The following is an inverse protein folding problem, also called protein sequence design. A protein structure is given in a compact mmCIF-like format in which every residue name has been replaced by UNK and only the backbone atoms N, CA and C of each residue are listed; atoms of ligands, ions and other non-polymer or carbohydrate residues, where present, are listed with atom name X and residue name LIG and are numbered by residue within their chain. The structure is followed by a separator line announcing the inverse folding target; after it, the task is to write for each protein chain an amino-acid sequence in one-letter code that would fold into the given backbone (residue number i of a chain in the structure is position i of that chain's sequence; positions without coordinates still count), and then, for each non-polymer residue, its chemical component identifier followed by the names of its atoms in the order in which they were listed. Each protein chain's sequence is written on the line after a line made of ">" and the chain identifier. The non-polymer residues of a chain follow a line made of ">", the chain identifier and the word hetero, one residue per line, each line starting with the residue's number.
data_IF_804804458858
#
_entry.id   IF_804804458858
#
_cell.length_a   1.000
_cell.length_b   1.000
_cell.length_c   1.000
_cell.angle_alpha   90.00
_cell.angle_beta   90.00
_cell.angle_gamma   90.00
#
_symmetry.space_group_name_H-M   'P 1'
#
loop_
_entity.id
_entity.type
_entity.pdbx_description
1 polymer ?
#
# COMPACT_ATOMS: atom_id res chain seq x y z
N UNK A 1 -9.11 -28.63 0.18
CA UNK A 1 -9.76 -27.44 -0.43
C UNK A 1 -9.67 -26.46 -0.25
N UNK A 2 -9.13 -25.04 -0.89
CA UNK A 2 -9.61 -23.94 -0.61
C UNK A 2 -10.58 -23.37 -1.44
N UNK A 3 -11.44 -22.90 -0.40
CA UNK A 3 -12.96 -22.09 -0.64
C UNK A 3 -12.49 -20.68 -1.76
N UNK A 4 -13.17 -20.59 -3.17
CA UNK A 4 -13.21 -19.99 -4.22
C UNK A 4 -13.95 -18.49 -3.63
N UNK A 5 -13.49 -17.33 -3.41
CA UNK A 5 -14.50 -16.07 -3.31
C UNK A 5 -15.13 -15.60 -4.36
N UNK A 6 -16.43 -15.45 -4.90
CA UNK A 6 -16.87 -14.51 -5.80
C UNK A 6 -17.12 -13.39 -5.30
N UNK A 7 -16.96 -12.39 -5.99
CA UNK A 7 -17.14 -10.77 -6.17
C UNK A 7 -18.07 -10.75 -6.89
N UNK A 8 -19.38 -9.99 -6.76
CA UNK A 8 -20.46 -9.30 -7.86
C UNK A 8 -20.76 -8.08 -8.21
N UNK A 9 -20.89 -7.10 -8.31
CA UNK A 9 -20.70 -6.29 -8.45
C UNK A 9 -22.57 -5.61 -8.43
N UNK A 10 -22.76 -4.69 -7.99
CA UNK A 10 -23.81 -4.28 -8.14
C UNK A 10 -24.78 -4.26 -9.18
N UNK A 11 -25.70 -4.62 -9.61
CA UNK A 11 -26.80 -4.48 -11.50
C UNK A 11 -27.14 -3.48 -11.66
N UNK A 12 -27.44 -2.61 -10.19
CA UNK A 12 -27.49 -1.35 -10.38
C UNK A 12 -26.51 -0.16 -10.98
N UNK A 13 -25.48 -0.65 -11.25
CA UNK A 13 -24.26 0.66 -11.95
C UNK A 13 -23.83 0.64 -13.11
N UNK A 14 -24.32 -1.11 -13.54
CA UNK A 14 -23.55 -1.44 -14.89
C UNK A 14 -24.24 -2.90 -15.62
N UNK A 15 -24.78 -1.96 -16.85
CA UNK A 15 -25.36 -2.89 -17.82
C UNK A 15 -25.04 -4.16 -17.96
N UNK A 16 -24.11 -4.94 -17.81
CA UNK A 16 -23.44 -6.06 -17.76
C UNK A 16 -23.16 -6.56 -16.50
N UNK A 17 -24.49 -7.46 -15.59
CA UNK A 17 -23.70 -8.41 -14.11
C UNK A 17 -21.99 -8.68 -14.26
N UNK A 18 -20.78 -7.88 -13.43
CA UNK A 18 -19.41 -8.53 -13.66
C UNK A 18 -19.78 -9.16 -12.48
N UNK A 19 -19.03 -10.93 -12.55
CA UNK A 19 -18.42 -11.72 -11.37
C UNK A 19 -17.05 -12.11 -11.47
N UNK A 20 -16.45 -12.15 -10.65
CA UNK A 20 -15.14 -12.49 -10.34
C UNK A 20 -14.82 -13.68 -9.14
N UNK A 21 -14.57 -14.79 -9.84
CA UNK A 21 -14.86 -16.08 -8.97
C UNK A 21 -12.64 -16.69 -9.17
N UNK A 22 -12.49 -16.02 -7.55
CA UNK A 22 -10.76 -16.70 -8.18
C UNK A 22 -10.69 -17.46 -6.16
N UNK A 23 -9.82 -17.75 -6.61
CA UNK A 23 -9.00 -18.53 -5.18
C UNK A 23 -8.48 -17.64 -4.17
N UNK A 24 -8.60 -16.80 -2.96
CA UNK A 24 -8.00 -16.21 -2.20
C UNK A 24 -6.26 -16.48 -2.42
N UNK A 25 -5.87 -16.36 -2.51
CA UNK A 25 -4.26 -16.57 -2.76
C UNK A 25 -3.62 -16.04 -4.16
N UNK A 26 -2.86 -15.56 -3.67
CA UNK A 26 -1.65 -15.00 -4.33
C UNK A 26 -0.26 -15.27 -4.01
N UNK A 27 0.75 -15.59 -5.05
CA UNK A 27 1.68 -15.92 -4.54
C UNK A 27 2.68 -14.35 -4.83
N UNK A 28 3.46 -13.94 -3.57
CA UNK A 28 4.23 -12.64 -3.56
C UNK A 28 5.07 -12.59 -3.23
N UNK A 29 6.36 -12.09 -3.44
CA UNK A 29 7.67 -12.18 -3.13
C UNK A 29 7.39 -10.54 -2.26
N UNK A 30 6.75 -9.47 -3.58
CA UNK A 30 6.83 -8.13 -3.55
C UNK A 30 5.33 -7.55 -3.59
N UNK A 31 5.09 -6.39 -2.59
CA UNK A 31 3.36 -5.79 -3.05
C UNK A 31 3.96 -4.61 -3.07
N UNK A 32 2.44 -4.26 -3.69
CA UNK A 32 2.59 -2.74 -3.88
C UNK A 32 2.22 -2.15 -1.96
N UNK A 33 2.86 -0.75 -2.04
CA UNK A 33 2.35 -0.03 -0.94
C UNK A 33 0.71 0.09 -1.08
N UNK A 34 -0.05 0.52 -1.71
CA UNK A 34 -1.22 0.52 -1.73
C UNK A 34 -1.66 -0.97 -1.11
N UNK A 35 -1.25 -2.21 -1.61
CA UNK A 35 -1.84 -3.21 -1.36
C UNK A 35 -1.69 -3.82 -0.08
N UNK A 36 -0.66 -3.15 0.88
CA UNK A 36 0.26 -3.36 1.50
C UNK A 36 -0.45 -2.24 2.70
N UNK A 37 -1.78 -1.80 2.23
CA UNK A 37 -2.51 -0.65 3.36
C UNK A 37 -2.96 -2.19 4.21
N UNK A 38 -2.86 -1.85 5.79
CA UNK A 38 -3.55 -2.53 6.69
C UNK A 38 -2.98 -3.91 6.86
N UNK A 39 -1.75 -4.15 6.12
CA UNK A 39 -1.26 -5.59 6.58
C UNK A 39 0.21 -5.30 7.34
N UNK A 40 0.11 -5.98 8.58
CA UNK A 40 1.61 -5.98 9.37
C UNK A 40 2.42 -7.19 9.25
N UNK A 41 3.43 -6.66 8.93
CA UNK A 41 4.50 -7.64 8.67
C UNK A 41 5.88 -7.58 9.40
N UNK A 42 6.47 -8.50 10.08
CA UNK A 42 7.51 -8.39 10.79
C UNK A 42 8.80 -7.72 10.37
N UNK A 43 8.92 -8.15 9.06
CA UNK A 43 10.22 -7.30 8.19
C UNK A 43 10.07 -7.06 7.22
N UNK A 44 10.65 -5.78 6.64
CA UNK A 44 9.84 -5.55 5.29
C UNK A 44 11.21 -4.65 4.58
N UNK A 45 10.93 -4.82 3.33
CA UNK A 45 11.56 -4.09 2.70
C UNK A 45 10.93 -3.50 1.60
N UNK A 46 11.48 -1.51 2.06
CA UNK A 46 10.65 -0.74 0.95
C UNK A 46 11.42 -0.18 -0.09
N UNK A 47 11.32 -0.53 -1.42
CA UNK A 47 11.95 0.26 -2.23
C UNK A 47 11.44 1.40 -2.70
N UNK A 48 12.30 2.46 -2.92
CA UNK A 48 12.21 3.68 -2.93
C UNK A 48 12.87 4.37 -3.90
N UNK A 49 13.32 3.14 -5.11
CA UNK A 49 14.16 3.89 -5.98
C UNK A 49 13.43 4.54 -7.08
N UNK A 50 12.32 4.63 -7.17
CA UNK A 50 10.96 5.07 -7.96
C UNK A 50 10.37 6.24 -6.64
N UNK A 51 10.19 7.52 -7.36
CA UNK A 51 9.59 8.37 -6.50
C UNK A 51 8.28 7.99 -5.78
N UNK A 52 7.80 7.98 -4.59
CA UNK A 52 6.34 8.32 -4.44
C UNK A 52 5.56 9.10 -5.10
N UNK A 53 4.30 8.40 -5.34
CA UNK A 53 3.43 9.29 -6.25
C UNK A 53 2.81 10.32 -5.46
N UNK A 54 1.88 9.24 -4.67
CA UNK A 54 0.59 10.04 -3.80
C UNK A 54 1.18 10.24 -2.74
N UNK A 55 0.06 10.89 -1.91
CA UNK A 55 0.34 11.78 -0.81
C UNK A 55 -0.17 10.40 0.18
N UNK A 56 0.81 10.09 1.69
CA UNK A 56 0.72 9.13 2.36
C UNK A 56 0.86 7.48 2.55
N UNK A 57 1.42 7.66 1.11
CA UNK A 57 1.89 6.60 0.74
C UNK A 57 3.71 5.97 1.58
N UNK A 58 4.11 6.63 1.72
CA UNK A 58 5.75 6.50 2.26
C UNK A 58 5.05 6.33 4.25
N UNK A 59 4.12 7.15 4.72
CA UNK A 59 3.29 6.64 6.02
C UNK A 59 3.06 5.15 6.05
N UNK A 60 2.44 5.00 4.60
CA UNK A 60 1.23 3.32 5.28
C UNK A 60 2.50 2.37 4.74
N UNK A 61 3.75 2.88 3.90
CA UNK A 61 4.65 1.37 3.86
C UNK A 61 5.59 1.67 5.09
N UNK A 62 5.95 2.92 5.72
CA UNK A 62 6.34 2.68 7.61
C UNK A 62 5.39 1.85 8.06
N UNK A 63 4.35 2.29 7.97
CA UNK A 63 3.18 1.51 8.93
C UNK A 63 3.01 0.75 9.63
N UNK A 64 3.69 -0.76 7.98
CA UNK A 64 3.29 -1.77 8.29
C UNK A 64 4.16 -2.79 9.21
N UNK A 65 5.29 -1.89 9.62
CA UNK A 65 5.85 -2.81 10.66
C UNK A 65 5.94 -1.95 11.79
N UNK A 66 6.35 -3.06 13.31
CA UNK A 66 6.20 -2.59 14.74
C UNK A 66 7.30 -2.30 14.82
N UNK A 67 8.50 -2.56 14.49
CA UNK A 67 9.90 -1.72 14.83
C UNK A 67 10.59 -1.35 13.20
N UNK A 68 10.89 -0.19 13.68
CA UNK A 68 11.78 0.30 12.80
C UNK A 68 13.53 -0.51 12.67
N UNK A 69 13.59 -1.13 13.41
CA UNK A 69 14.73 -1.99 13.20
C UNK A 69 14.59 -3.19 12.06
N UNK A 70 13.27 -3.74 11.82
CA UNK A 70 13.40 -4.87 10.79
C UNK A 70 12.77 -3.53 9.37
N UNK A 71 12.56 -2.73 9.13
CA UNK A 71 12.82 -1.79 8.27
C UNK A 71 13.86 -1.85 7.26
N UNK A 72 14.37 -2.01 6.35
CA UNK A 72 15.08 -1.78 5.26
C UNK A 72 14.55 -0.93 4.28
N UNK A 73 15.37 0.56 3.38
CA UNK A 73 14.69 1.07 2.48
C UNK A 73 15.87 1.11 2.01
N UNK A 74 15.61 0.98 0.19
CA UNK A 74 16.15 0.98 -0.44
C UNK A 74 16.04 2.38 -1.32
N UNK A 75 16.98 3.42 -1.39
CA UNK A 75 17.04 4.94 -2.21
C UNK A 75 17.87 4.45 -3.44
N UNK A 76 17.11 6.13 -4.37
CA UNK A 76 18.04 6.51 -5.38
C UNK A 76 19.68 6.85 -4.99
N UNK A 77 20.56 6.76 -5.57
CA UNK A 77 22.05 7.27 -5.34
C UNK A 77 22.33 8.47 -5.79
N UNK A 78 21.16 8.24 -7.20
CA UNK A 78 20.98 9.50 -7.59
C UNK A 78 20.52 10.78 -7.38
N UNK A 79 20.31 10.69 -6.17
CA UNK A 79 19.61 12.07 -5.24
C UNK A 79 20.02 11.60 -4.04
N UNK A 80 21.50 11.34 -3.77
CA UNK A 80 21.63 11.38 -2.34
C UNK A 80 21.50 10.79 -1.34
N UNK A 81 20.45 9.64 -1.41
CA UNK A 81 19.82 8.81 -0.69
C UNK A 81 18.38 9.78 -0.17
N UNK A 82 18.22 10.51 -0.80
CA UNK A 82 16.79 11.14 -0.31
C UNK A 82 15.90 10.42 -1.57
N UNK A 83 14.18 11.07 -1.06
CA UNK A 83 13.52 11.26 -1.55
C UNK A 83 12.28 11.50 -1.16
N UNK A 84 11.58 12.68 -2.21
CA UNK A 84 10.95 13.34 -1.93
C UNK A 84 9.15 12.78 -1.39
N UNK A 85 8.69 13.42 -0.23
CA UNK A 85 7.79 13.42 0.53
C UNK A 85 6.70 14.11 0.14
N UNK A 86 5.64 13.60 -0.77
CA UNK A 86 4.52 14.84 -0.88
C UNK A 86 3.20 15.27 0.14
N UNK A 87 3.46 15.83 0.71
CA UNK A 87 2.59 15.98 1.79
C UNK A 87 0.91 17.19 1.69
N UNK A 88 0.14 16.60 1.59
CA UNK A 88 -1.06 17.71 1.40
C UNK A 88 -1.39 17.61 2.87
N UNK A 89 -1.37 19.56 2.92
CA UNK A 89 -1.53 20.33 4.57
C UNK A 89 -3.07 20.15 5.13
N UNK A 90 -4.12 19.82 3.71
CA UNK A 90 -5.25 19.43 3.62
C UNK A 90 -5.40 18.15 5.37
N UNK A 91 -4.62 17.20 4.61
CA UNK A 91 -4.87 16.08 5.77
C UNK A 91 -4.42 16.26 7.07
N UNK A 92 -3.24 16.76 7.16
CA UNK A 92 -2.31 17.22 8.51
C UNK A 92 -3.51 18.10 8.82
N UNK A 93 -4.33 19.20 8.55
CA UNK A 93 -5.11 20.09 9.07
C UNK A 93 -6.29 19.42 9.90
N UNK A 94 -6.80 18.14 9.42
CA UNK A 94 -8.12 17.43 10.14
C UNK A 94 -7.91 16.99 11.17
N UNK A 95 -6.04 16.25 11.47
CA UNK A 95 -6.16 15.59 12.42
C UNK A 95 -5.78 16.89 13.56
N UNK A 96 -5.16 17.73 13.53
CA UNK A 96 -5.22 18.83 14.09
C UNK A 96 -6.34 19.56 15.09
N UNK A 97 -8.22 19.03 14.88
CA UNK A 97 -9.13 19.26 14.93
C UNK A 97 -9.61 18.37 15.86
N UNK A 98 -8.84 17.73 16.86
CA UNK A 98 -9.38 16.72 18.17
C UNK A 98 -8.54 16.84 19.25
#
# INVERSE_FOLDING_TARGET
>A
MIPRIQLSLSAETLPIPLRCCQFPVCLVFATTINKSQRQSVKYVGINLQASVFSHGQLYVAFSCCTSHHHIRVLLPQQYNNKTVNVVYKEVLARLDLR
#
